data_IF_501785257539
#
_entry.id   IF_501785257539
#
_cell.length_a   1.000
_cell.length_b   1.000
_cell.length_c   1.000
_cell.angle_alpha   90.00
_cell.angle_beta   90.00
_cell.angle_gamma   90.00
#
_symmetry.space_group_name_H-M   'P 1'
#
loop_
_entity.id
_entity.type
_entity.pdbx_description
1 polymer ?
#
# COMPACT_ATOMS: atom_id res chain seq x y z
N UNK A 1 -5.35 3.64 -16.20
CA UNK A 1 -6.21 2.35 -16.32
C UNK A 1 -7.13 2.54 -14.48
N UNK A 2 -7.83 2.18 -13.92
CA UNK A 2 -8.08 2.03 -12.78
C UNK A 2 -7.80 1.04 -12.10
N UNK A 3 -7.17 0.97 -10.69
CA UNK A 3 -6.89 0.12 -9.27
C UNK A 3 -8.03 -1.23 -8.92
N UNK A 4 -7.75 -2.00 -8.55
CA UNK A 4 -9.02 -2.76 -7.65
C UNK A 4 -7.72 -3.40 -6.18
N UNK A 5 -7.93 -2.90 -5.40
CA UNK A 5 -7.47 -3.61 -4.42
C UNK A 5 -7.91 -5.03 -4.40
N UNK A 6 -7.56 -6.34 -4.10
CA UNK A 6 -7.61 -7.51 -3.62
C UNK A 6 -6.76 -7.66 -2.39
N UNK A 7 -8.21 -7.93 -1.64
CA UNK A 7 -7.53 -8.37 0.27
C UNK A 7 -7.61 -9.70 0.38
N UNK A 8 -6.99 -10.72 0.89
CA UNK A 8 -6.93 -11.91 1.19
C UNK A 8 -6.54 -12.13 2.02
N UNK A 9 -6.34 -14.00 2.32
CA UNK A 9 -5.71 -14.63 3.39
C UNK A 9 -5.12 -15.79 2.91
N UNK A 10 -4.09 -16.10 3.41
CA UNK A 10 -2.99 -17.36 3.15
C UNK A 10 -3.78 -18.47 2.80
N UNK A 11 -3.72 -19.32 1.96
CA UNK A 11 -4.57 -20.93 1.78
C UNK A 11 -5.98 -20.90 2.05
N UNK A 12 -6.54 -19.82 1.69
CA UNK A 12 -7.92 -19.88 1.84
C UNK A 12 -8.64 -20.10 0.58
N UNK A 13 -9.64 -21.21 0.19
CA UNK A 13 -10.41 -21.37 -1.10
C UNK A 13 -11.16 -20.08 -1.28
N UNK A 14 -10.95 -19.29 -0.68
CA UNK A 14 -12.25 -18.27 -0.54
C UNK A 14 -11.79 -16.68 -1.59
N UNK A 15 -12.74 -16.51 -2.33
CA UNK A 15 -12.24 -15.29 -2.92
C UNK A 15 -11.94 -14.02 -2.66
N UNK A 16 -10.57 -13.47 -3.01
CA UNK A 16 -10.15 -12.25 -2.24
C UNK A 16 -11.53 -11.08 -2.40
N UNK A 17 -11.69 -10.50 -1.13
CA UNK A 17 -12.21 -8.98 -1.09
C UNK A 17 -11.84 -7.53 -2.13
N UNK A 18 -13.05 -7.29 -2.87
CA UNK A 18 -12.60 -6.46 -3.93
C UNK A 18 -12.72 -5.37 -3.27
N UNK A 19 -11.47 -3.91 -3.34
CA UNK A 19 -11.94 -2.68 -3.68
C UNK A 19 -11.62 -1.66 -4.73
N UNK A 20 -12.30 -1.02 -5.15
CA UNK A 20 -12.16 -0.61 -6.57
C UNK A 20 -13.13 -0.41 -7.65
N UNK A 21 -13.34 0.21 -8.59
CA UNK A 21 -12.28 0.68 -9.04
C UNK A 21 -11.49 1.83 -8.45
N UNK A 22 -10.45 2.49 -8.20
CA UNK A 22 -9.76 3.51 -8.13
C UNK A 22 -8.76 4.26 -8.90
N UNK A 23 -8.22 5.62 -9.08
CA UNK A 23 -7.21 6.09 -10.03
C UNK A 23 -5.87 5.96 -8.69
N UNK A 24 -6.12 6.25 -7.25
CA UNK A 24 -4.85 5.94 -6.71
C UNK A 24 -5.24 5.67 -5.65
N UNK A 25 -4.12 5.55 -4.45
CA UNK A 25 -4.75 5.16 -3.29
C UNK A 25 -2.79 5.40 -2.03
N UNK A 26 -3.12 5.57 -1.27
CA UNK A 26 -2.08 5.83 -0.48
C UNK A 26 -1.65 4.98 0.88
N UNK A 27 -0.37 4.59 1.28
CA UNK A 27 0.05 4.23 2.78
C UNK A 27 0.33 5.38 3.89
N UNK A 28 -0.61 5.48 4.64
CA UNK A 28 -0.29 6.32 5.44
C UNK A 28 0.13 5.72 6.67
N UNK A 29 0.98 5.53 7.32
CA UNK A 29 0.93 5.17 8.72
C UNK A 29 0.58 3.29 8.48
N UNK A 30 -0.57 3.16 9.84
CA UNK A 30 -0.95 1.51 8.96
C UNK A 30 -2.21 1.76 8.49
N UNK A 31 -2.12 2.76 7.30
CA UNK A 31 -3.96 2.98 6.72
C UNK A 31 -3.88 2.66 5.05
N UNK A 32 -4.26 2.15 4.26
CA UNK A 32 -4.58 2.63 3.34
C UNK A 32 -5.92 3.59 2.93
N UNK A 33 -5.49 4.99 2.51
CA UNK A 33 -6.29 5.86 2.25
C UNK A 33 -6.35 5.79 0.45
N UNK A 34 -7.78 6.68 0.73
CA UNK A 34 -8.02 6.97 -1.52
C UNK A 34 -7.00 7.78 -2.00
N UNK A 35 -6.82 8.52 -0.70
CA UNK A 35 -5.27 9.97 -1.45
C UNK A 35 -4.64 9.83 -0.16
N UNK A 36 -3.44 10.92 -0.40
CA UNK A 36 -2.96 11.29 0.82
C UNK A 36 -3.76 12.10 1.59
N UNK A 37 -3.90 11.51 3.37
CA UNK A 37 -5.05 12.64 4.06
C UNK A 37 -6.33 12.12 3.27
N UNK A 38 -6.90 11.55 2.49
CA UNK A 38 -8.25 10.70 2.12
C UNK A 38 -9.17 9.91 2.77
N UNK A 39 -9.83 9.22 2.49
CA UNK A 39 -10.86 8.61 2.69
C UNK A 39 -10.27 7.13 3.49
N UNK A 40 -9.93 6.53 4.24
CA UNK A 40 -9.73 4.85 5.01
C UNK A 40 -10.09 3.94 4.10
N UNK A 41 -9.75 2.97 3.65
CA UNK A 41 -9.81 2.21 3.00
C UNK A 41 -9.93 0.95 4.13
N UNK A 42 -8.72 0.72 4.44
CA UNK A 42 -8.12 -0.13 5.36
C UNK A 42 -7.26 0.20 6.05
N UNK A 43 -7.08 -0.58 7.07
CA UNK A 43 -6.33 -0.10 8.46
C UNK A 43 -5.66 -1.62 8.90
N UNK A 44 -4.37 -1.46 9.01
CA UNK A 44 -3.46 -2.36 9.56
C UNK A 44 -3.12 -2.08 11.02
N UNK A 45 -3.91 -3.59 11.71
CA UNK A 45 -3.73 -4.15 13.19
C UNK A 45 -2.74 -5.02 13.23
N UNK A 46 -1.77 -4.96 14.18
CA UNK A 46 -0.97 -6.13 14.30
C UNK A 46 -0.58 -6.96 13.40
N UNK A 47 -0.24 -6.44 11.94
CA UNK A 47 0.11 -7.15 10.40
C UNK A 47 -1.06 -7.78 9.88
N UNK A 48 -2.44 -7.60 10.47
CA UNK A 48 -3.97 -8.02 9.57
C UNK A 48 -4.39 -6.90 8.84
N UNK A 49 -5.01 -6.25 7.64
CA UNK A 49 -5.76 -5.39 7.27
C UNK A 49 -7.12 -5.76 7.58
N UNK A 50 -7.33 -4.47 7.98
CA UNK A 50 -9.21 -4.57 8.41
C UNK A 50 -9.92 -3.68 7.37
N UNK A 51 -10.88 -4.42 6.93
CA UNK A 51 -11.77 -3.51 5.63
C UNK A 51 -13.04 -3.99 5.97
N UNK A 52 -13.92 -3.32 6.28
CA UNK A 52 -15.09 -3.01 6.77
C UNK A 52 -15.50 -3.94 8.61
N UNK A 53 -15.69 -4.98 8.33
CA UNK A 53 -15.99 -6.27 9.15
C UNK A 53 -15.61 -7.44 9.26
N UNK A 54 -14.29 -7.61 8.02
CA UNK A 54 -13.45 -8.33 7.65
C UNK A 54 -12.19 -8.00 7.96
N UNK A 55 -11.40 -9.42 7.94
CA UNK A 55 -10.15 -9.15 8.27
C UNK A 55 -8.98 -10.00 7.25
N UNK A 56 -8.28 -10.10 7.02
CA UNK A 56 -7.26 -10.30 5.85
C UNK A 56 -5.99 -9.82 6.08
N UNK A 57 -4.72 -11.09 6.16
CA UNK A 57 -3.59 -10.69 5.92
C UNK A 57 -2.89 -10.39 4.62
N UNK A 58 -2.96 -10.15 3.62
CA UNK A 58 -2.66 -9.01 2.63
C UNK A 58 -3.39 -8.99 1.70
N UNK A 59 -2.84 -7.62 1.16
CA UNK A 59 -3.35 -6.77 -0.11
C UNK A 59 -2.40 -6.66 -0.93
N UNK A 60 -3.15 -6.99 -2.49
CA UNK A 60 -2.45 -6.84 -3.43
C UNK A 60 -2.84 -6.00 -4.24
N UNK A 61 -2.74 -5.32 -5.63
CA UNK A 61 -3.37 -4.92 -7.07
C UNK A 61 -1.93 -5.30 -8.26
N UNK A 62 -3.22 -5.62 -9.17
CA UNK A 62 -1.90 -6.16 -10.32
C UNK A 62 -2.66 -5.00 -11.30
N UNK A 63 -1.68 -3.64 -11.63
CA UNK A 63 -2.00 -2.23 -12.43
C UNK A 63 -1.17 -1.89 -12.83
N UNK A 64 -0.69 -1.03 -13.97
CA UNK A 64 0.29 -0.21 -14.10
C UNK A 64 0.22 0.89 -13.16
N UNK A 65 1.22 1.17 -12.61
CA UNK A 65 1.79 2.66 -11.75
C UNK A 65 3.09 3.12 -11.50
N UNK A 66 2.44 4.39 -10.99
CA UNK A 66 3.34 5.31 -10.59
C UNK A 66 3.59 5.13 -9.27
N UNK A 67 5.14 5.22 -8.23
CA UNK A 67 4.89 5.65 -6.94
C UNK A 67 5.79 6.87 -6.71
N UNK A 68 4.77 7.60 -5.96
CA UNK A 68 5.79 8.46 -5.06
C UNK A 68 5.69 8.44 -3.51
N UNK A 69 6.71 8.96 -2.96
CA UNK A 69 7.52 9.19 -2.08
C UNK A 69 6.96 10.68 -1.18
N UNK A 70 6.24 11.10 -0.11
CA UNK A 70 5.66 11.85 0.17
C UNK A 70 6.23 12.28 1.69
N UNK A 71 7.24 13.07 2.14
CA UNK A 71 7.90 13.47 3.19
C UNK A 71 7.60 14.66 3.66
N UNK A 72 6.89 15.02 4.43
CA UNK A 72 6.72 16.49 4.67
C UNK A 72 5.76 17.65 3.39
N UNK A 73 6.45 18.61 3.07
CA UNK A 73 6.31 18.86 1.70
C UNK A 73 7.01 18.16 0.44
N UNK A 74 8.19 17.89 0.88
CA UNK A 74 8.74 16.65 0.09
C UNK A 74 8.16 15.84 -1.09
N UNK A 75 7.49 15.87 -2.14
CA UNK A 75 7.54 14.99 -2.90
C UNK A 75 8.39 13.87 -3.85
N UNK A 76 8.64 13.15 -3.82
CA UNK A 76 9.63 12.18 -4.60
C UNK A 76 9.02 11.13 -5.58
N UNK A 77 9.26 11.20 -6.97
CA UNK A 77 8.51 9.74 -7.94
C UNK A 77 10.28 9.12 -7.68
N UNK A 78 9.00 7.90 -7.47
CA UNK A 78 9.90 6.67 -7.86
C UNK A 78 10.41 6.44 -9.34
N UNK A 79 11.32 6.64 -9.45
CA UNK A 79 11.59 5.93 -11.10
C UNK A 79 11.09 4.45 -11.59
N UNK A 80 10.54 4.41 -12.49
CA UNK A 80 10.16 3.74 -13.51
C UNK A 80 8.28 3.13 -13.23
N UNK A 81 7.71 2.38 -13.74
CA UNK A 81 6.28 2.25 -13.65
C UNK A 81 6.86 0.81 -13.25
N UNK A 82 5.42 0.12 -12.07
CA UNK A 82 5.39 -1.17 -11.45
C UNK A 82 3.85 -1.62 -12.17
N UNK A 83 4.15 -3.28 -11.72
CA UNK A 83 2.51 -3.71 -12.41
C UNK A 83 2.18 -4.71 -11.57
N UNK A 84 2.66 -4.78 -10.31
CA UNK A 84 2.57 -5.27 -9.16
C UNK A 84 2.69 -4.71 -8.08
N UNK A 85 1.82 -4.58 -6.94
CA UNK A 85 1.92 -3.81 -5.70
C UNK A 85 1.37 -4.95 -4.42
N UNK A 86 2.10 -4.93 -3.42
CA UNK A 86 1.72 -6.31 -2.60
C UNK A 86 2.03 -5.79 -1.35
N UNK A 87 1.04 -5.85 0.15
CA UNK A 87 1.63 -5.52 1.11
C UNK A 87 1.34 -6.99 2.04
N UNK A 88 1.87 -7.14 2.98
CA UNK A 88 1.89 -8.10 4.19
C UNK A 88 2.90 -8.00 5.33
N UNK A 89 2.20 -7.48 6.63
CA UNK A 89 2.68 -7.64 8.16
C UNK A 89 3.29 -6.81 8.01
N UNK A 90 2.65 -5.27 7.19
CA UNK A 90 3.35 -3.84 7.23
C UNK A 90 4.59 -3.84 6.10
N UNK A 91 5.05 -4.47 5.29
CA UNK A 91 5.78 -4.85 4.41
C UNK A 91 5.14 -4.82 2.42
N UNK A 92 5.71 -3.33 2.47
CA UNK A 92 4.95 -3.20 1.11
C UNK A 92 5.78 -3.56 -0.08
N UNK A 93 5.62 -4.09 -1.55
CA UNK A 93 6.83 -4.63 -2.32
C UNK A 93 5.61 -4.33 -3.86
N UNK A 94 6.92 -4.05 -4.98
CA UNK A 94 6.92 -3.34 -6.18
C UNK A 94 6.95 -4.70 -6.70
N UNK A 95 6.72 -5.17 -7.83
CA UNK A 95 7.40 -6.77 -8.62
C UNK A 95 8.01 -7.32 -8.14
N UNK A 96 7.43 -8.03 -6.96
CA UNK A 96 7.80 -8.93 -6.02
C UNK A 96 9.18 -8.31 -5.34
N UNK A 97 9.67 -6.95 -5.34
CA UNK A 97 11.07 -6.67 -4.82
C UNK A 97 10.21 -5.88 -3.33
N UNK A 98 10.80 -5.98 -2.45
CA UNK A 98 10.48 -5.30 -1.16
C UNK A 98 11.32 -4.21 -0.82
N UNK A 99 9.83 -2.99 -1.06
CA UNK A 99 10.42 -1.91 -1.15
C UNK A 99 10.19 -0.88 -0.31
N UNK A 100 9.27 -0.63 0.49
CA UNK A 100 9.28 -0.14 2.35
C UNK A 100 8.43 -1.17 3.45
N UNK A 101 9.02 -0.99 4.89
CA UNK A 101 8.51 -1.29 5.69
C UNK A 101 7.91 -0.37 6.87
N UNK A 102 6.76 -0.88 6.83
CA UNK A 102 6.29 -0.33 8.55
C UNK A 102 6.82 0.19 9.17
N UNK A 103 7.28 1.68 9.63
CA UNK A 103 7.86 1.29 11.52
C UNK A 103 6.56 1.52 12.29
N UNK A 104 6.44 0.42 12.87
CA UNK A 104 5.25 0.58 14.43
C UNK A 104 6.02 1.66 15.56
N UNK A 105 6.68 2.00 15.41
CA UNK A 105 7.43 2.94 16.36
C UNK A 105 6.62 4.58 15.86
N UNK A 106 7.18 4.46 14.99
CA UNK A 106 6.65 6.23 14.25
C UNK A 106 5.07 6.33 13.29
N UNK A 107 4.69 4.86 12.98
CA UNK A 107 3.68 4.86 12.14
C UNK A 107 4.17 5.23 10.81
N UNK A 108 5.06 4.60 10.66
CA UNK A 108 5.52 5.86 8.85
C UNK A 108 6.35 4.75 8.28
N UNK A 109 6.13 5.07 7.00
CA UNK A 109 6.53 3.38 6.11
C UNK A 109 8.00 4.46 5.69
N UNK A 110 9.10 3.67 6.46
CA UNK A 110 10.56 3.75 5.63
C UNK A 110 11.01 2.82 4.28
N UNK A 111 11.69 3.90 3.49
CA UNK A 111 11.72 3.05 2.10
C UNK A 111 13.21 2.06 2.61
N UNK A 112 13.37 0.70 2.01
CA UNK A 112 14.48 -0.27 2.50
C UNK A 112 15.59 0.39 1.53
N UNK A 113 15.35 0.78 0.37
CA UNK A 113 16.30 1.22 -0.25
C UNK A 113 16.21 2.90 -0.48
N UNK A 114 16.77 4.00 0.29
CA UNK A 114 17.30 4.94 -0.09
C UNK A 114 17.26 5.79 1.37
N UNK A 115 18.05 5.16 2.39
CA UNK A 115 18.15 6.18 3.57
C UNK A 115 17.05 5.92 4.92
N UNK A 116 17.15 6.69 5.69
CA UNK A 116 16.15 6.92 6.73
C UNK A 116 15.07 7.62 6.64
N UNK A 117 14.89 7.82 5.54
CA UNK A 117 13.46 8.62 4.63
C UNK A 117 12.25 7.82 4.96
N UNK A 118 11.45 8.92 5.99
CA UNK A 118 10.05 8.12 6.43
C UNK A 118 9.12 8.73 5.90
N UNK A 119 7.89 8.59 5.40
CA UNK A 119 7.03 8.82 4.58
C UNK A 119 5.62 8.42 4.24
N UNK A 120 4.97 8.35 3.54
CA UNK A 120 4.15 8.26 2.89
C UNK A 120 3.90 7.96 1.46
N UNK A 121 3.54 6.57 1.22
CA UNK A 121 3.89 5.81 0.15
C UNK A 121 2.45 6.34 -1.15
N UNK A 122 2.31 6.73 -2.21
CA UNK A 122 1.48 7.34 -3.15
C UNK A 122 1.59 6.17 -4.32
N UNK A 123 0.58 5.44 -4.95
CA UNK A 123 0.50 4.91 -6.20
C UNK A 123 -0.69 5.87 -7.03
N UNK A 124 -0.55 5.83 -8.18
CA UNK A 124 -1.04 6.47 -9.14
C UNK A 124 -1.61 5.34 -10.45
N UNK A 125 -2.44 5.13 -10.58
CA UNK A 125 -2.71 4.35 -12.20
C UNK A 125 -1.92 5.35 -13.31
N UNK A 126 -1.54 4.75 -14.34
CA UNK A 126 -0.85 5.01 -15.74
C UNK A 126 -2.08 4.48 -15.90
#
# INVERSE_FOLDING_TARGET
MSFALHFGRPRASVEPMMVGPMDAFCLEGSQIRSSAGGDVIAENDHGLWHVEQQTFSEVWCESEMRISFVEGTHCRLVAGTFRRFGCVNGVASFDGAVFAVLDNATHMWKRVQGGDEKGVLCCQSV
#
